data_IF_021135577784
#
_entry.id   IF_021135577784
#
_cell.length_a   1.000
_cell.length_b   1.000
_cell.length_c   1.000
_cell.angle_alpha   90.00
_cell.angle_beta   90.00
_cell.angle_gamma   90.00
#
_symmetry.space_group_name_H-M   'P 1'
#
loop_
_entity.id
_entity.type
_entity.pdbx_description
1 polymer ?
#
# COMPACT_ATOMS: atom_id res chain seq x y z
N UNK A 1 31.33 18.69 -3.62
CA UNK A 1 31.75 17.33 -3.53
C UNK A 1 31.79 17.06 -5.33
N UNK A 2 31.69 17.80 -6.54
CA UNK A 2 32.25 17.89 -7.29
C UNK A 2 33.05 18.19 -8.21
N UNK A 3 32.75 19.68 -8.09
CA UNK A 3 34.04 20.51 -8.53
C UNK A 3 34.96 20.90 -7.59
N UNK A 4 35.29 20.80 -6.27
CA UNK A 4 36.00 21.13 -5.68
C UNK A 4 37.62 20.44 -6.05
N UNK A 5 37.71 19.05 -6.29
CA UNK A 5 39.14 18.57 -6.65
C UNK A 5 39.64 19.26 -8.05
N UNK A 6 38.65 19.51 -8.56
CA UNK A 6 39.19 20.12 -10.27
C UNK A 6 39.72 21.51 -9.82
N UNK A 7 39.51 22.59 -8.99
CA UNK A 7 40.63 23.59 -8.00
C UNK A 7 41.74 22.80 -7.62
N UNK A 8 41.98 21.67 -7.33
CA UNK A 8 43.01 21.22 -6.84
C UNK A 8 43.70 20.40 -7.59
N UNK A 9 43.28 20.66 -8.72
CA UNK A 9 44.52 20.23 -9.87
C UNK A 9 44.02 18.36 -9.53
N UNK A 10 43.00 17.80 -8.73
CA UNK A 10 42.89 16.26 -9.24
C UNK A 10 41.47 16.02 -10.04
N UNK A 11 41.73 16.42 -11.36
CA UNK A 11 40.42 16.58 -12.13
C UNK A 11 40.06 15.19 -12.43
N UNK A 12 40.88 14.08 -12.52
CA UNK A 12 40.42 12.87 -12.85
C UNK A 12 39.58 12.07 -11.55
N UNK A 13 40.14 12.76 -10.75
CA UNK A 13 39.48 11.70 -8.93
C UNK A 13 37.84 12.21 -8.89
N UNK A 14 37.45 10.95 -8.64
CA UNK A 14 35.45 11.40 -8.33
C UNK A 14 35.37 10.72 -7.06
N UNK A 15 34.41 11.44 -6.03
CA UNK A 15 34.16 11.61 -4.75
C UNK A 15 33.93 10.09 -4.59
N UNK A 16 34.60 9.97 -3.29
CA UNK A 16 34.26 8.44 -2.24
C UNK A 16 33.05 8.12 -1.87
N UNK A 17 32.71 6.90 -2.17
CA UNK A 17 31.20 6.48 -2.55
C UNK A 17 30.26 7.04 -0.89
N UNK A 18 31.00 6.96 0.50
CA UNK A 18 30.97 7.11 1.46
C UNK A 18 30.77 8.90 1.71
N UNK A 19 31.58 9.62 0.58
CA UNK A 19 31.37 11.19 1.04
C UNK A 19 29.78 11.62 0.15
N UNK A 20 29.89 10.95 -1.09
CA UNK A 20 29.02 11.26 -2.02
C UNK A 20 27.25 10.61 -1.17
N UNK A 21 27.27 9.79 -0.12
CA UNK A 21 26.30 9.32 0.15
C UNK A 21 25.62 10.26 1.39
N UNK A 22 27.00 11.04 1.93
CA UNK A 22 26.57 11.86 3.24
C UNK A 22 25.95 13.11 2.68
N UNK A 23 26.65 13.71 1.48
CA UNK A 23 26.05 14.90 1.08
C UNK A 23 24.96 14.72 0.58
N UNK A 24 24.64 13.60 -0.31
CA UNK A 24 23.45 13.18 -1.22
C UNK A 24 22.00 13.10 -0.08
N UNK A 25 22.33 12.30 1.27
CA UNK A 25 21.67 12.40 2.37
C UNK A 25 21.01 13.93 2.46
N UNK A 26 21.98 14.58 3.18
CA UNK A 26 21.88 15.96 3.50
C UNK A 26 20.87 16.65 2.52
N UNK A 27 21.29 16.63 1.05
CA UNK A 27 20.57 17.17 -0.19
C UNK A 27 19.19 16.58 -0.19
N UNK A 28 18.65 15.36 0.15
CA UNK A 28 17.55 14.70 0.38
C UNK A 28 16.61 14.43 1.37
N UNK A 29 17.21 14.75 2.88
CA UNK A 29 16.65 14.80 3.87
C UNK A 29 15.34 15.79 4.19
N UNK A 30 14.63 16.25 3.33
CA UNK A 30 13.05 16.44 3.53
C UNK A 30 12.51 14.93 2.78
N UNK A 31 13.16 14.54 1.71
CA UNK A 31 12.36 13.17 0.64
C UNK A 31 12.56 12.26 1.63
N UNK A 32 13.65 12.02 2.89
CA UNK A 32 14.05 11.09 3.66
C UNK A 32 12.91 11.28 5.00
N UNK A 33 12.20 11.86 4.92
CA UNK A 33 10.96 12.21 6.29
C UNK A 33 9.71 11.68 5.97
N UNK A 34 9.93 11.57 4.87
CA UNK A 34 8.60 11.13 3.75
C UNK A 34 8.61 9.38 3.68
N UNK A 35 9.60 9.22 3.70
CA UNK A 35 9.65 7.55 3.27
C UNK A 35 9.44 6.63 3.98
N UNK A 36 9.15 6.79 5.31
CA UNK A 36 8.68 5.76 6.05
C UNK A 36 6.78 5.97 6.03
N UNK A 37 6.33 7.20 5.63
CA UNK A 37 4.92 7.06 4.90
C UNK A 37 4.45 6.33 3.21
N UNK A 38 5.65 6.55 2.65
CA UNK A 38 5.22 6.77 1.52
C UNK A 38 5.87 5.08 1.58
N UNK A 39 6.27 4.10 2.39
CA UNK A 39 6.33 3.03 2.24
C UNK A 39 4.89 2.27 2.89
N UNK A 40 4.46 2.81 4.13
CA UNK A 40 3.21 2.59 4.55
C UNK A 40 2.08 2.52 3.63
N UNK A 41 2.11 3.49 2.76
CA UNK A 41 0.90 3.79 1.62
C UNK A 41 1.51 2.71 0.64
N UNK A 42 2.36 2.58 0.33
CA UNK A 42 2.38 1.81 -0.70
C UNK A 42 1.83 0.11 -0.36
N UNK A 43 2.41 -0.34 1.19
CA UNK A 43 1.92 -1.38 1.60
C UNK A 43 0.76 -1.51 1.61
N UNK A 44 -0.11 -0.32 2.08
CA UNK A 44 -1.42 -0.63 2.31
C UNK A 44 -2.16 -0.51 1.11
N UNK A 45 -1.82 0.00 0.07
CA UNK A 45 -2.35 -0.02 -1.51
C UNK A 45 -2.36 -1.38 -1.99
N UNK A 46 -1.12 -2.11 -1.78
CA UNK A 46 -0.48 -3.60 -1.92
C UNK A 46 -1.97 -4.32 -1.29
N UNK A 47 -1.67 -4.16 0.10
CA UNK A 47 -2.72 -5.11 0.63
C UNK A 47 -4.58 -4.97 0.26
N UNK A 48 -4.93 -3.70 -0.03
CA UNK A 48 -5.79 -3.33 -0.46
C UNK A 48 -6.16 -4.14 -2.17
N UNK A 49 -5.55 -4.10 -3.24
CA UNK A 49 -5.32 -4.42 -3.92
C UNK A 49 -5.07 -6.03 -4.12
N UNK A 50 -4.52 -6.58 -3.24
CA UNK A 50 -4.40 -8.27 -2.80
C UNK A 50 -6.40 -8.77 -3.01
N UNK A 51 -7.11 -7.99 -1.77
CA UNK A 51 -8.14 -7.93 -1.68
C UNK A 51 -9.33 -8.12 -2.69
N UNK A 52 -9.15 -7.40 -3.29
CA UNK A 52 -9.86 -6.68 -4.41
C UNK A 52 -9.94 -8.07 -5.60
N UNK A 53 -8.55 -8.52 -6.11
CA UNK A 53 -8.42 -9.73 -6.72
C UNK A 53 -9.04 -10.71 -6.24
N UNK A 54 -9.26 -11.04 -4.91
CA UNK A 54 -9.42 -12.49 -4.21
C UNK A 54 -10.72 -12.52 -4.63
N UNK A 55 -11.29 -14.06 -4.38
CA UNK A 55 -12.62 -14.61 -4.03
C UNK A 55 -13.37 -13.84 -3.39
N UNK A 56 -13.04 -13.18 -2.53
CA UNK A 56 -13.60 -11.41 -1.62
C UNK A 56 -13.67 -9.97 -2.35
N UNK A 57 -13.46 -10.24 -3.49
CA UNK A 57 -13.62 -8.88 -4.59
C UNK A 57 -14.72 -8.42 -4.25
N UNK A 58 -15.14 -7.11 -3.67
CA UNK A 58 -15.71 -6.45 -2.87
C UNK A 58 -17.07 -5.96 -4.04
N UNK A 59 -16.52 -5.75 -5.35
CA UNK A 59 -17.56 -5.37 -6.32
C UNK A 59 -18.44 -6.72 -6.51
N UNK A 60 -18.02 -8.20 -6.82
CA UNK A 60 -18.44 -9.15 -6.83
C UNK A 60 -19.43 -9.21 -5.54
N UNK A 61 -18.88 -9.23 -4.07
CA UNK A 61 -19.84 -9.00 -3.19
C UNK A 61 -20.66 -8.09 -2.88
N UNK A 62 -20.59 -7.25 -3.26
CA UNK A 62 -21.71 -6.06 -3.16
C UNK A 62 -22.73 -6.20 -4.46
N UNK A 63 -22.59 -6.66 -5.86
CA UNK A 63 -23.10 -7.16 -6.61
C UNK A 63 -24.20 -8.52 -6.14
N UNK A 64 -23.45 -9.40 -5.28
CA UNK A 64 -24.47 -10.61 -5.42
C UNK A 64 -25.20 -9.98 -3.51
N UNK A 65 -25.04 -8.58 -3.00
CA UNK A 65 -26.02 -8.52 -1.49
C UNK A 65 -27.07 -9.40 -1.67
N UNK A 66 -28.18 -8.63 -2.92
CA UNK A 66 -29.51 -8.89 -3.12
C UNK A 66 -29.95 -10.24 -3.10
N UNK A 67 -28.92 -11.45 -3.67
CA UNK A 67 -28.95 -12.24 -4.01
C UNK A 67 -29.31 -12.47 -2.09
N UNK A 68 -28.38 -12.90 -1.91
CA UNK A 68 -27.76 -12.86 0.16
C UNK A 68 -29.24 -12.63 0.88
N UNK A 69 -29.83 -11.59 0.26
CA UNK A 69 -30.76 -10.91 1.39
C UNK A 69 -32.08 -11.98 1.08
N UNK A 70 -32.26 -11.95 -0.46
CA UNK A 70 -33.18 -12.70 -0.92
C UNK A 70 -33.47 -14.69 0.13
N UNK A 71 -32.11 -14.72 -0.02
CA UNK A 71 -31.93 -16.15 0.11
C UNK A 71 -32.17 -16.23 1.81
N UNK A 72 -31.62 -15.38 2.38
CA UNK A 72 -31.78 -15.21 4.32
C UNK A 72 -33.42 -15.25 4.40
N UNK A 73 -34.01 -14.44 3.78
CA UNK A 73 -35.48 -14.08 4.17
C UNK A 73 -36.27 -15.40 3.85
N UNK A 74 -35.68 -16.22 2.55
CA UNK A 74 -36.26 -17.00 2.09
C UNK A 74 -36.03 -17.84 3.28
N UNK A 75 -35.17 -18.17 3.46
CA UNK A 75 -34.43 -19.01 4.75
C UNK A 75 -35.78 -18.95 6.07
N UNK A 76 -35.74 -17.57 6.48
CA UNK A 76 -36.23 -17.18 7.93
C UNK A 76 -37.65 -17.63 7.34
N UNK A 77 -38.57 -16.91 6.23
CA UNK A 77 -40.25 -17.57 5.93
C UNK A 77 -40.35 -19.16 6.01
N UNK A 78 -39.10 -20.24 5.43
CA UNK A 78 -39.05 -21.70 5.42
C UNK A 78 -39.30 -22.06 7.25
N UNK A 79 -38.71 -21.15 7.63
CA UNK A 79 -38.08 -21.84 9.12
C UNK A 79 -39.31 -21.24 10.24
N UNK A 80 -40.05 -20.42 9.89
CA UNK A 80 -41.11 -19.38 10.24
C UNK A 80 -41.60 -19.93 11.38
N UNK A 81 -42.60 -21.41 10.78
CA UNK A 81 -43.49 -21.79 11.49
C UNK A 81 -42.72 -22.58 12.72
N UNK A 82 -41.64 -23.02 12.60
CA UNK A 82 -40.80 -23.78 13.77
C UNK A 82 -40.28 -23.08 14.63
N UNK A 83 -39.63 -21.48 14.41
CA UNK A 83 -39.02 -20.43 15.00
C UNK A 83 -40.40 -20.44 16.08
N UNK A 84 -41.85 -20.03 15.69
CA UNK A 84 -42.66 -19.06 16.42
C UNK A 84 -43.14 -20.47 17.22
N UNK A 85 -43.09 -21.49 16.99
CA UNK A 85 -43.57 -22.63 17.94
C UNK A 85 -42.31 -23.03 19.13
N UNK A 86 -41.37 -22.63 18.95
CA UNK A 86 -40.52 -22.64 19.83
C UNK A 86 -40.54 -21.26 21.37
#
# INVERSE_FOLDING_TARGET
MHYCPHCQGLTQSKPCMGYCLNVMRGCLASMAEIDAHWREFVRSLEGLSARMQGPQDLEQVLLGVHTLLHDAVGQAQKNGPRLSAQ
#
